data_IF_166119385437
#
_entry.id   IF_166119385437
#
_cell.length_a   1.000
_cell.length_b   1.000
_cell.length_c   1.000
_cell.angle_alpha   90.00
_cell.angle_beta   90.00
_cell.angle_gamma   90.00
#
_symmetry.space_group_name_H-M   'P 1'
#
loop_
_entity.id
_entity.type
_entity.pdbx_description
1 polymer ?
#
# COMPACT_ATOMS: atom_id res chain seq x y z
N UNK A 1 15.85 -10.40 0.57
CA UNK A 1 14.37 -10.37 1.19
C UNK A 1 13.59 -9.19 1.23
N UNK A 2 12.72 -8.86 0.61
CA UNK A 2 11.61 -7.82 0.56
C UNK A 2 11.26 -8.19 1.99
N UNK A 3 10.97 -7.51 2.82
CA UNK A 3 10.38 -7.59 3.97
C UNK A 3 8.93 -7.73 3.73
N UNK A 4 7.59 -7.87 4.33
CA UNK A 4 6.41 -7.56 4.20
C UNK A 4 6.28 -5.87 4.09
N UNK A 5 6.90 -4.99 4.91
CA UNK A 5 6.59 -3.69 5.16
C UNK A 5 7.14 -3.11 3.66
N UNK A 6 8.28 -3.59 2.54
CA UNK A 6 8.96 -3.79 1.52
C UNK A 6 7.86 -3.20 0.47
N UNK A 7 7.02 -4.71 0.79
CA UNK A 7 5.73 -5.04 -0.47
C UNK A 7 4.54 -4.20 0.38
N UNK A 8 4.40 -3.57 0.93
CA UNK A 8 3.65 -2.97 1.25
C UNK A 8 3.43 -1.65 0.84
N UNK A 9 4.49 -0.68 1.35
CA UNK A 9 5.56 0.18 1.06
C UNK A 9 5.29 0.62 -0.42
N UNK A 10 5.15 -0.37 -1.78
CA UNK A 10 5.36 -0.89 -3.03
C UNK A 10 3.94 -0.43 -3.19
N UNK A 11 3.06 -1.17 -2.48
CA UNK A 11 1.22 -1.48 -2.95
C UNK A 11 1.00 -0.26 -2.94
N UNK A 12 1.16 0.43 -1.21
CA UNK A 12 0.56 1.57 -1.34
C UNK A 12 0.53 2.66 -2.20
N UNK A 13 2.25 2.90 -2.82
CA UNK A 13 2.47 3.70 -3.37
C UNK A 13 2.04 3.76 -4.66
N UNK A 14 1.96 2.78 -5.31
CA UNK A 14 1.01 1.68 -6.29
C UNK A 14 -0.48 2.11 -6.54
N UNK A 15 -0.82 2.19 -5.16
CA UNK A 15 -2.53 2.33 -5.56
C UNK A 15 -2.69 4.13 -5.13
N UNK A 16 -2.10 4.51 -4.27
CA UNK A 16 -1.85 5.96 -4.45
C UNK A 16 -1.80 7.17 -5.80
N UNK A 17 -0.98 6.53 -6.49
CA UNK A 17 -0.30 6.75 -7.97
C UNK A 17 -1.42 6.87 -8.89
N UNK A 18 -2.04 5.28 -8.86
CA UNK A 18 -2.94 4.94 -9.70
C UNK A 18 -4.54 6.08 -9.52
N UNK A 19 -4.54 6.26 -8.10
CA UNK A 19 -5.84 7.66 -7.77
C UNK A 19 -5.65 8.76 -7.65
N UNK A 20 -4.39 9.14 -8.51
CA UNK A 20 -3.85 10.74 -9.04
C UNK A 20 -3.37 11.25 -7.42
N UNK A 21 -2.63 10.35 -6.98
CA UNK A 21 -2.29 11.03 -5.41
C UNK A 21 -3.41 12.04 -4.65
N UNK A 22 -4.33 11.35 -4.10
CA UNK A 22 -5.40 11.97 -3.33
C UNK A 22 -4.73 12.44 -2.26
N UNK A 23 -4.39 13.74 -1.87
CA UNK A 23 -3.97 14.29 -0.68
C UNK A 23 -5.17 13.51 0.84
N UNK A 24 -4.64 13.32 1.68
CA UNK A 24 -5.16 12.98 3.22
C UNK A 24 -5.93 11.49 3.16
N UNK A 25 -5.31 10.66 1.65
CA UNK A 25 -5.58 9.24 1.63
C UNK A 25 -4.50 8.24 1.96
N UNK A 26 -3.34 8.56 2.04
CA UNK A 26 -1.62 7.69 2.33
C UNK A 26 -2.25 6.54 3.26
N UNK A 27 -3.10 7.27 4.12
CA UNK A 27 -3.28 6.42 5.57
C UNK A 27 -3.93 4.89 5.06
N UNK A 28 -5.59 5.52 4.53
CA UNK A 28 -6.24 4.83 3.64
C UNK A 28 -5.73 3.70 2.60
N UNK A 29 -4.84 3.86 1.82
CA UNK A 29 -4.20 3.30 0.75
C UNK A 29 -2.68 2.19 1.40
N UNK A 30 -2.13 3.08 2.41
CA UNK A 30 -1.15 2.29 3.62
C UNK A 30 -1.82 0.61 3.98
N UNK A 31 -3.52 1.13 5.11
CA UNK A 31 -4.23 -0.20 5.45
C UNK A 31 -4.49 -1.22 4.54
N UNK A 32 -4.90 -0.66 3.30
CA UNK A 32 -5.46 -1.47 1.81
C UNK A 32 -4.22 -2.27 2.20
N UNK A 33 -3.01 -1.65 1.43
CA UNK A 33 -1.49 -2.58 0.45
C UNK A 33 -1.36 -3.14 1.92
N UNK A 34 -1.40 -2.79 3.27
CA UNK A 34 -0.93 -3.79 4.43
C UNK A 34 -2.44 -5.15 4.42
N UNK A 35 -3.58 -5.15 4.28
CA UNK A 35 -4.42 -6.25 4.67
C UNK A 35 -3.96 -7.18 3.06
N UNK A 36 -3.77 -6.61 1.98
CA UNK A 36 -3.82 -7.28 0.32
C UNK A 36 -2.58 -8.08 1.27
N UNK A 37 -0.97 -7.49 1.34
CA UNK A 37 -0.13 -8.10 1.49
C UNK A 37 -0.35 -9.36 2.52
N UNK A 38 -0.73 -8.84 3.98
CA UNK A 38 -0.98 -9.65 4.79
C UNK A 38 -2.02 -10.45 4.45
N UNK A 39 -3.09 -10.64 3.48
CA UNK A 39 -4.08 -11.92 3.20
C UNK A 39 -2.87 -12.64 2.00
N UNK A 40 -2.34 -12.41 1.71
CA UNK A 40 -1.85 -13.19 0.12
C UNK A 40 -0.36 -13.94 1.00
N UNK A 41 -0.04 -13.87 1.96
CA UNK A 41 1.11 -14.33 2.73
C UNK A 41 0.69 -15.12 3.70
#
# INVERSE_FOLDING_TARGET
MDSREEKIKRRAHEIWEQEGRPAGREQEHWDQAVQEIEAEG
#
